data_IF_399568919478
#
_entry.id   IF_399568919478
#
_cell.length_a   1.000
_cell.length_b   1.000
_cell.length_c   1.000
_cell.angle_alpha   90.00
_cell.angle_beta   90.00
_cell.angle_gamma   90.00
#
_symmetry.space_group_name_H-M   'P 1'
#
loop_
_entity.id
_entity.type
_entity.pdbx_description
1 polymer ?
#
# COMPACT_ATOMS: atom_id res chain seq x y z
N UNK A 1 -20.45 18.51 -1.48
CA UNK A 1 -21.02 20.03 -2.02
C UNK A 1 -22.54 19.66 -0.50
N UNK A 2 -22.32 18.53 -0.38
CA UNK A 2 -23.92 18.14 0.58
C UNK A 2 -22.99 18.59 1.94
N UNK A 3 -21.36 17.71 2.37
CA UNK A 3 -21.29 18.27 3.78
C UNK A 3 -20.24 19.38 3.92
N UNK A 4 -20.70 20.77 4.97
CA UNK A 4 -20.03 21.77 4.93
C UNK A 4 -18.84 21.91 6.14
N UNK A 5 -18.43 20.76 6.43
CA UNK A 5 -17.28 20.54 7.38
C UNK A 5 -16.11 21.03 7.51
N UNK A 6 -16.47 22.31 8.57
CA UNK A 6 -14.75 23.26 8.72
C UNK A 6 -15.04 23.76 9.62
N UNK A 7 -13.44 24.26 10.57
CA UNK A 7 -13.67 24.44 11.81
C UNK A 7 -14.61 25.64 12.01
N UNK A 8 -15.17 26.36 11.03
CA UNK A 8 -16.25 27.87 11.64
C UNK A 8 -17.30 27.20 11.56
N UNK A 9 -17.42 25.95 10.90
CA UNK A 9 -19.28 25.54 10.66
C UNK A 9 -19.96 24.64 11.57
N UNK A 10 -18.67 23.97 11.73
CA UNK A 10 -18.80 22.54 13.21
C UNK A 10 -19.44 23.57 14.13
N UNK A 11 -20.36 22.98 14.99
CA UNK A 11 -20.99 23.00 15.99
C UNK A 11 -21.26 24.47 16.46
N UNK A 12 -21.71 24.95 15.49
CA UNK A 12 -22.44 26.77 15.32
C UNK A 12 -23.36 27.24 16.28
N UNK A 13 -23.26 28.13 16.80
CA UNK A 13 -23.80 28.54 18.04
C UNK A 13 -25.55 28.60 17.25
N UNK A 14 -26.23 28.58 15.77
CA UNK A 14 -27.47 29.01 15.16
C UNK A 14 -28.43 27.65 16.09
N UNK A 15 -29.08 27.98 16.58
CA UNK A 15 -30.41 26.71 17.09
C UNK A 15 -30.95 26.12 16.24
N UNK A 16 -31.13 26.77 14.48
CA UNK A 16 -31.65 26.02 13.46
C UNK A 16 -31.10 25.19 13.21
N UNK A 17 -29.75 25.09 13.31
CA UNK A 17 -28.26 23.93 12.63
C UNK A 17 -28.18 22.46 13.71
N UNK A 18 -28.53 23.10 14.64
CA UNK A 18 -28.37 21.73 15.63
C UNK A 18 -29.55 21.15 14.93
N UNK A 19 -30.43 21.05 14.44
CA UNK A 19 -30.93 20.02 13.49
C UNK A 19 -30.21 19.08 12.86
N UNK A 20 -29.28 19.67 12.22
CA UNK A 20 -28.30 19.38 11.04
C UNK A 20 -27.29 18.42 11.63
N UNK A 21 -27.47 17.51 12.25
CA UNK A 21 -26.50 16.35 12.91
C UNK A 21 -25.88 15.29 12.37
N UNK A 22 -24.76 15.40 12.45
CA UNK A 22 -23.63 14.16 12.30
C UNK A 22 -23.97 12.86 12.84
N UNK A 23 -24.19 11.76 11.52
CA UNK A 23 -24.28 10.36 12.68
C UNK A 23 -23.14 10.15 12.87
N UNK A 24 -23.19 9.20 14.12
CA UNK A 24 -22.60 8.52 14.96
C UNK A 24 -21.66 9.55 16.12
N UNK A 25 -22.16 10.96 15.74
CA UNK A 25 -21.23 12.10 16.38
C UNK A 25 -22.36 12.78 17.67
N UNK A 26 -21.85 13.50 18.29
CA UNK A 26 -22.67 14.71 18.94
C UNK A 26 -22.41 15.72 18.37
N UNK A 27 -22.14 16.07 17.21
CA UNK A 27 -21.80 17.43 16.05
C UNK A 27 -22.69 17.90 14.83
N UNK A 28 -22.85 19.19 14.76
CA UNK A 28 -23.86 19.65 13.93
C UNK A 28 -22.97 20.43 12.91
N UNK A 29 -23.45 20.69 11.43
CA UNK A 29 -22.89 21.53 10.63
C UNK A 29 -23.73 22.55 10.37
N UNK A 30 -23.26 23.66 10.48
CA UNK A 30 -23.56 25.49 9.97
C UNK A 30 -24.44 24.94 9.06
N UNK A 31 -25.52 25.27 8.59
CA UNK A 31 -26.57 25.23 7.15
C UNK A 31 -26.58 26.97 6.56
N UNK A 32 -25.65 27.78 7.71
CA UNK A 32 -26.02 29.45 6.95
C UNK A 32 -25.07 29.51 6.27
N UNK A 33 -23.55 29.07 6.87
CA UNK A 33 -22.56 29.76 6.29
C UNK A 33 -21.57 28.55 5.61
N UNK A 34 -20.73 28.78 4.47
CA UNK A 34 -19.78 27.93 3.84
C UNK A 34 -18.42 28.16 4.65
N UNK A 35 -18.03 27.15 5.08
CA UNK A 35 -17.00 27.03 5.94
C UNK A 35 -15.87 26.73 4.51
N UNK A 36 -14.40 27.33 5.07
CA UNK A 36 -13.32 27.58 3.78
C UNK A 36 -12.75 26.26 3.95
N UNK A 37 -12.46 25.23 4.54
CA UNK A 37 -12.10 23.70 4.23
C UNK A 37 -12.52 22.97 2.89
N UNK A 38 -14.45 23.15 2.86
CA UNK A 38 -15.01 22.48 1.04
C UNK A 38 -14.50 23.18 0.08
N UNK A 39 -14.17 24.52 0.56
CA UNK A 39 -14.10 25.35 -0.60
C UNK A 39 -12.64 25.32 -1.75
N UNK A 40 -11.73 24.96 -0.17
CA UNK A 40 -10.58 25.12 -0.37
C UNK A 40 -10.02 23.63 -1.43
N UNK A 41 -10.46 22.63 -0.30
CA UNK A 41 -10.59 21.24 -0.95
C UNK A 41 -11.25 20.73 -2.29
N UNK A 42 -12.44 21.66 -2.34
CA UNK A 42 -12.74 21.72 -3.72
C UNK A 42 -12.49 21.63 -4.44
N UNK A 43 -11.85 23.16 -5.10
CA UNK A 43 -11.16 23.60 -6.09
C UNK A 43 -9.92 23.06 -5.78
N UNK A 44 -9.38 21.89 -5.23
CA UNK A 44 -8.08 21.69 -5.42
C UNK A 44 -8.65 20.47 -5.78
N UNK A 45 -9.41 19.30 -5.62
CA UNK A 45 -10.25 18.32 -5.91
C UNK A 45 -10.73 18.36 -7.20
N UNK A 46 -11.30 19.45 -7.77
CA UNK A 46 -11.87 20.18 -9.50
C UNK A 46 -10.57 20.61 -10.13
N UNK A 47 -9.68 20.58 -9.82
CA UNK A 47 -8.41 21.00 -10.38
C UNK A 47 -7.66 19.85 -10.61
N UNK A 48 -7.68 18.85 -9.77
CA UNK A 48 -6.60 18.02 -9.64
C UNK A 48 -7.45 16.68 -10.89
N UNK A 49 -9.00 17.04 -10.85
CA UNK A 49 -9.94 15.57 -11.60
C UNK A 49 -10.58 16.50 -12.72
N UNK A 50 -10.58 17.32 -12.94
CA UNK A 50 -11.26 17.98 -14.25
C UNK A 50 -10.17 18.61 -15.00
N UNK A 51 -8.80 18.78 -14.70
CA UNK A 51 -7.67 18.67 -15.75
C UNK A 51 -5.82 17.68 -15.47
N UNK A 52 -5.81 18.08 -14.18
CA UNK A 52 -4.42 17.30 -14.31
C UNK A 52 -4.70 15.41 -14.45
N UNK A 53 -5.49 14.82 -13.64
CA UNK A 53 -5.83 13.49 -13.88
C UNK A 53 -6.65 13.13 -15.29
N UNK A 54 -6.85 13.20 -15.47
CA UNK A 54 -8.03 13.81 -17.22
C UNK A 54 -6.38 13.45 -17.95
N UNK A 55 -5.64 14.49 -17.97
CA UNK A 55 -4.40 14.56 -19.02
C UNK A 55 -3.13 13.90 -18.45
N UNK A 56 -3.40 13.18 -17.47
CA UNK A 56 -2.34 12.24 -16.86
C UNK A 56 -2.53 10.66 -17.97
N UNK A 57 -3.72 10.71 -18.26
CA UNK A 57 -4.36 9.30 -19.20
C UNK A 57 -4.17 9.82 -20.52
N UNK A 58 -3.96 11.12 -20.88
CA UNK A 58 -4.32 11.26 -22.25
C UNK A 58 -3.56 10.76 -23.21
N UNK A 59 -3.38 9.64 -23.64
CA UNK A 59 -2.59 8.65 -24.57
C UNK A 59 -1.71 9.77 -26.10
N UNK A 60 -2.84 10.80 -26.40
CA UNK A 60 -2.53 11.98 -27.19
C UNK A 60 -1.14 12.59 -27.44
N UNK A 61 -0.73 13.11 -25.80
CA UNK A 61 -0.35 13.74 -25.26
C UNK A 61 1.48 13.14 -25.46
N UNK A 62 2.87 13.83 -25.28
CA UNK A 62 3.91 13.32 -25.47
C UNK A 62 4.34 12.44 -23.79
N UNK A 63 4.87 11.50 -23.59
CA UNK A 63 5.46 10.56 -22.64
C UNK A 63 5.65 11.81 -21.21
N UNK A 64 6.59 12.63 -21.68
CA UNK A 64 7.42 13.52 -20.35
C UNK A 64 5.95 14.11 -19.75
N UNK A 65 5.32 14.69 -20.96
CA UNK A 65 4.54 15.80 -20.39
C UNK A 65 3.24 15.11 -19.75
N UNK A 66 3.00 13.45 -20.27
CA UNK A 66 2.05 12.88 -19.16
C UNK A 66 2.76 12.52 -17.94
N UNK A 67 3.66 12.32 -17.81
CA UNK A 67 5.07 11.95 -16.30
C UNK A 67 4.57 13.10 -15.69
N UNK A 68 4.54 14.37 -16.49
CA UNK A 68 4.54 15.73 -15.47
C UNK A 68 2.87 15.67 -14.92
N UNK A 69 2.31 15.41 -15.56
CA UNK A 69 0.65 15.95 -15.70
C UNK A 69 0.75 14.89 -14.07
N UNK A 70 1.01 13.39 -14.38
CA UNK A 70 0.85 12.08 -13.23
C UNK A 70 1.76 12.69 -12.05
N UNK A 71 3.00 13.22 -12.30
CA UNK A 71 3.44 13.98 -10.97
C UNK A 71 2.49 15.12 -10.17
N UNK A 72 1.74 15.94 -10.81
CA UNK A 72 1.27 17.12 -10.35
C UNK A 72 -0.13 16.79 -9.73
N UNK A 73 -0.80 15.88 -10.74
CA UNK A 73 -2.69 14.94 -9.80
C UNK A 73 -1.93 13.97 -8.72
N UNK A 74 -0.60 13.17 -8.51
CA UNK A 74 -0.65 12.59 -7.29
C UNK A 74 -0.10 13.58 -5.70
N UNK A 75 0.81 14.51 -6.44
CA UNK A 75 0.81 15.61 -5.06
C UNK A 75 -0.44 16.27 -4.77
N UNK A 76 -1.37 16.63 -5.98
CA UNK A 76 -2.73 17.09 -5.12
C UNK A 76 -3.46 16.43 -4.41
N UNK A 77 -3.17 14.53 -4.51
CA UNK A 77 -3.90 13.76 -4.06
C UNK A 77 -3.90 13.30 -3.07
N UNK A 78 -2.52 13.76 -2.65
CA UNK A 78 -1.56 13.92 -1.03
C UNK A 78 -2.34 15.02 -0.18
N UNK A 79 -2.40 16.13 -1.04
CA UNK A 79 -2.56 17.70 -0.06
C UNK A 79 -4.61 16.87 -0.11
N UNK A 80 -5.30 16.34 -0.68
CA UNK A 80 -6.52 16.02 -0.64
C UNK A 80 -6.68 14.92 0.96
N UNK A 81 -6.17 14.12 0.36
CA UNK A 81 -5.70 13.06 1.66
C UNK A 81 -4.70 13.22 2.79
N UNK A 82 -4.39 14.34 3.18
CA UNK A 82 -3.67 15.04 4.18
C UNK A 82 -4.56 16.04 5.06
N UNK A 83 -5.45 16.30 4.06
CA UNK A 83 -6.45 17.64 4.39
C UNK A 83 -7.74 17.15 5.42
N UNK A 84 -7.95 15.78 5.67
CA UNK A 84 -8.94 15.17 7.14
C UNK A 84 -7.70 15.10 7.87
N UNK A 85 -6.60 14.53 7.91
CA UNK A 85 -5.89 13.72 9.10
C UNK A 85 -5.35 15.72 10.21
N UNK A 86 -4.99 16.48 8.92
CA UNK A 86 -4.53 17.75 9.82
C UNK A 86 -5.07 18.40 10.48
N UNK A 87 -6.37 18.24 10.43
CA UNK A 87 -7.61 18.97 11.35
C UNK A 87 -7.28 18.22 12.69
N UNK A 88 -7.17 17.15 12.98
CA UNK A 88 -6.24 16.53 14.08
C UNK A 88 -5.10 16.68 15.03
N UNK A 89 -4.07 17.11 14.06
CA UNK A 89 -2.87 17.55 14.60
C UNK A 89 -2.93 18.73 15.53
N UNK A 90 -2.67 18.22 16.80
CA UNK A 90 -2.79 19.80 17.89
C UNK A 90 -1.57 20.89 17.18
N UNK A 91 -0.25 20.48 16.54
CA UNK A 91 0.47 21.27 15.54
C UNK A 91 -0.08 22.20 14.75
N UNK A 92 -1.42 22.31 13.98
CA UNK A 92 -2.10 22.49 12.97
C UNK A 92 -2.60 23.94 13.38
N UNK A 93 -2.26 25.23 12.90
CA UNK A 93 -3.05 26.18 13.45
C UNK A 93 -4.74 26.75 12.98
N UNK A 94 -5.37 25.17 12.51
CA UNK A 94 -6.46 25.32 12.39
C UNK A 94 -6.83 23.88 12.98
N UNK A 95 -6.61 23.36 14.16
CA UNK A 95 -6.64 21.98 15.03
C UNK A 95 -7.99 22.50 15.26
N UNK A 96 -9.01 21.39 14.69
CA UNK A 96 -10.47 21.34 15.38
C UNK A 96 -10.66 19.52 15.52
N UNK A 97 -10.70 18.77 16.58
CA UNK A 97 -11.19 17.33 16.92
C UNK A 97 -12.34 17.26 16.25
N UNK A 98 -13.78 18.43 16.87
CA UNK A 98 -14.74 17.76 15.96
C UNK A 98 -14.85 17.87 14.69
N UNK A 99 -14.22 18.36 13.60
CA UNK A 99 -13.73 18.33 12.26
C UNK A 99 -13.52 17.19 12.44
N UNK A 100 -12.23 16.49 12.81
CA UNK A 100 -11.60 15.41 12.36
C UNK A 100 -12.57 13.90 12.55
N UNK A 101 -13.26 14.27 13.99
CA UNK A 101 -14.04 13.44 14.43
C UNK A 101 -15.13 13.00 13.51
N UNK A 102 -15.56 13.96 13.02
CA UNK A 102 -16.97 14.35 11.89
C UNK A 102 -16.79 13.68 10.44
N UNK A 103 -15.31 14.04 9.90
CA UNK A 103 -15.04 13.60 8.69
C UNK A 103 -14.77 11.98 8.87
N UNK A 104 -14.38 11.60 9.87
CA UNK A 104 -14.09 9.91 10.08
C UNK A 104 -15.78 9.21 10.11
N UNK A 105 -16.27 9.74 11.06
CA UNK A 105 -17.57 9.10 11.54
C UNK A 105 -18.67 9.58 9.88
N UNK A 106 -18.69 10.60 9.00
CA UNK A 106 -19.35 10.22 7.93
C UNK A 106 -18.43 9.60 6.80
N UNK A 107 -17.31 9.19 6.72
CA UNK A 107 -16.51 8.06 5.73
C UNK A 107 -16.97 6.82 6.00
N UNK A 108 -17.54 6.22 7.78
CA UNK A 108 -17.50 4.78 8.23
C UNK A 108 -19.77 5.01 7.87
N UNK A 109 -20.20 5.92 7.79
CA UNK A 109 -21.22 6.17 7.75
C UNK A 109 -21.61 5.94 6.04
N UNK A 110 -20.55 6.64 5.31
CA UNK A 110 -20.97 6.60 4.13
C UNK A 110 -20.71 4.96 2.63
N UNK A 111 -19.46 4.60 3.76
CA UNK A 111 -19.25 3.22 3.48
C UNK A 111 -20.70 2.07 4.00
N UNK A 112 -20.61 2.11 5.19
CA UNK A 112 -21.79 1.82 6.08
C UNK A 112 -23.44 1.47 5.02
N UNK A 113 -23.54 3.05 4.71
CA UNK A 113 -24.87 3.03 3.69
C UNK A 113 -24.65 2.64 2.12
N UNK A 114 -23.37 2.67 1.46
CA UNK A 114 -23.16 2.13 0.27
C UNK A 114 -23.53 0.59 0.15
N UNK A 115 -22.85 -0.16 1.05
CA UNK A 115 -23.11 -1.26 1.36
C UNK A 115 -24.07 -1.59 1.57
N UNK A 116 -25.24 -0.97 2.27
CA UNK A 116 -26.89 -1.11 2.14
C UNK A 116 -27.33 -1.11 1.15
N UNK A 117 -27.01 -0.14 0.57
CA UNK A 117 -27.69 0.55 -0.98
C UNK A 117 -27.27 -0.79 -1.87
N UNK A 118 -25.81 -1.24 -2.11
CA UNK A 118 -25.54 -2.22 -3.12
C UNK A 118 -26.61 -3.32 -2.56
N UNK A 119 -26.70 -3.82 -1.20
CA UNK A 119 -27.15 -5.24 -0.80
C UNK A 119 -28.90 -5.12 -1.36
N UNK A 120 -29.28 -3.53 -1.38
CA UNK A 120 -31.13 -3.54 -1.59
C UNK A 120 -30.72 -3.59 -2.94
N UNK A 121 -29.91 -3.01 -3.90
CA UNK A 121 -29.76 -3.51 -5.40
C UNK A 121 -29.36 -4.70 -6.18
N UNK A 122 -29.72 -5.95 -4.98
CA UNK A 122 -28.89 -7.12 -5.15
C UNK A 122 -27.45 -7.56 -5.82
N UNK A 123 -26.68 -6.30 -5.69
CA UNK A 123 -25.11 -6.47 -5.83
C UNK A 123 -24.44 -7.28 -5.06
N UNK A 124 -23.96 -8.10 -5.19
CA UNK A 124 -22.92 -9.25 -4.47
C UNK A 124 -21.72 -8.23 -3.63
N UNK A 125 -21.12 -7.66 -2.42
CA UNK A 125 -20.12 -7.35 -1.97
C UNK A 125 -19.43 -8.40 -1.21
N UNK A 126 -18.03 -8.33 -1.70
CA UNK A 126 -17.36 -9.16 -1.45
C UNK A 126 -16.41 -9.09 -0.18
N UNK A 127 -15.98 -7.62 -0.20
CA UNK A 127 -15.26 -6.95 0.44
C UNK A 127 -15.34 -5.88 0.82
N UNK A 128 -14.86 -5.04 2.02
CA UNK A 128 -15.18 -3.34 2.08
C UNK A 128 -13.80 -3.08 3.08
N UNK A 129 -13.16 -2.09 2.63
CA UNK A 129 -12.31 -1.68 3.43
C UNK A 129 -12.89 0.24 4.11
N UNK A 130 -11.75 0.69 4.90
CA UNK A 130 -11.96 1.93 5.14
C UNK A 130 -12.47 2.72 4.30
N UNK A 131 -12.66 3.36 2.68
CA UNK A 131 -13.18 3.74 1.87
C UNK A 131 -13.31 2.88 0.31
N UNK A 132 -13.35 1.71 0.47
CA UNK A 132 -13.32 1.21 -1.16
C UNK A 132 -14.45 -0.30 -0.66
N UNK A 133 -15.34 -0.29 -1.79
CA UNK A 133 -16.13 -1.60 -1.91
C UNK A 133 -15.20 -2.36 -3.15
N UNK A 134 -15.43 -4.34 -2.84
CA UNK A 134 -15.26 -4.76 -3.71
C UNK A 134 -16.43 -5.32 -3.61
N UNK A 135 -17.31 -5.36 -4.96
CA UNK A 135 -18.56 -6.01 -5.46
C UNK A 135 -18.01 -6.66 -7.08
N UNK A 136 -19.04 -8.21 -6.78
CA UNK A 136 -18.82 -8.59 -8.05
C UNK A 136 -19.91 -8.17 -9.32
N UNK A 137 -19.46 -8.41 -10.29
CA UNK A 137 -19.74 -6.69 -11.43
C UNK A 137 -20.61 -8.10 -12.17
N UNK A 138 -21.52 -7.73 -12.18
CA UNK A 138 -22.66 -8.75 -13.35
C UNK A 138 -22.61 -8.18 -14.83
N UNK A 139 -22.40 -6.56 -14.95
CA UNK A 139 -22.42 -5.60 -16.20
C UNK A 139 -22.18 -4.66 -15.54
N UNK A 140 -21.41 -3.91 -16.54
CA UNK A 140 -20.65 -2.39 -16.56
C UNK A 140 -22.29 -1.41 -15.91
N UNK A 141 -23.20 -1.40 -16.29
CA UNK A 141 -24.54 -0.84 -16.10
C UNK A 141 -25.07 -0.86 -14.58
N UNK A 142 -24.93 -2.24 -13.94
CA UNK A 142 -24.61 -2.22 -12.31
C UNK A 142 -23.89 -1.29 -11.76
N UNK A 143 -22.58 -1.03 -11.67
CA UNK A 143 -21.94 -0.09 -11.46
C UNK A 143 -22.62 1.52 -11.52
N UNK A 144 -22.80 1.64 -12.78
CA UNK A 144 -22.90 3.13 -12.93
C UNK A 144 -24.43 3.40 -12.29
N UNK A 145 -25.67 2.29 -12.05
CA UNK A 145 -26.38 2.29 -11.05
C UNK A 145 -26.29 2.85 -10.00
N UNK A 146 -25.48 1.70 -9.19
CA UNK A 146 -25.11 2.06 -8.09
C UNK A 146 -24.51 3.05 -7.56
N UNK A 147 -23.37 3.76 -8.91
CA UNK A 147 -22.78 5.24 -8.57
C UNK A 147 -24.25 6.43 -8.39
N UNK A 148 -24.70 6.01 -9.18
CA UNK A 148 -26.24 7.15 -9.03
C UNK A 148 -26.76 7.21 -7.79
N UNK A 149 -27.23 6.00 -7.44
CA UNK A 149 -27.97 5.90 -6.28
C UNK A 149 -27.49 6.22 -5.05
N UNK A 150 -25.74 6.07 -5.04
CA UNK A 150 -25.00 6.47 -3.89
C UNK A 150 -24.72 7.79 -4.13
N UNK A 151 -24.41 8.73 -4.92
CA UNK A 151 -24.79 10.25 -5.08
C UNK A 151 -25.77 10.88 -5.16
N UNK A 152 -26.96 10.08 -5.44
CA UNK A 152 -28.62 10.70 -4.96
C UNK A 152 -28.48 11.12 -3.33
N UNK A 153 -28.42 9.48 -2.45
CA UNK A 153 -28.33 9.32 -1.54
C UNK A 153 -27.98 9.99 -0.27
N UNK A 154 -26.05 9.77 -0.42
CA UNK A 154 -25.36 10.22 0.16
C UNK A 154 -24.11 11.41 -0.31
N UNK A 155 -25.11 11.95 -1.50
CA UNK A 155 -24.21 13.69 -2.06
C UNK A 155 -22.16 13.07 -2.04
N UNK A 156 -22.04 12.12 -2.56
CA UNK A 156 -20.73 11.20 -2.60
C UNK A 156 -20.53 10.65 -3.91
N UNK A 157 -19.73 11.32 -5.05
CA UNK A 157 -19.18 9.93 -5.72
C UNK A 157 -18.24 9.18 -5.21
N UNK A 158 -18.86 8.08 -5.98
CA UNK A 158 -17.75 7.12 -6.22
C UNK A 158 -17.25 6.67 -7.38
N UNK A 159 -15.91 6.01 -7.30
CA UNK A 159 -15.36 6.02 -8.46
C UNK A 159 -14.78 4.37 -8.94
N UNK A 160 -15.23 4.06 -9.94
CA UNK A 160 -14.64 2.70 -10.56
C UNK A 160 -13.07 2.48 -10.34
N UNK A 161 -12.21 1.94 -10.07
CA UNK A 161 -11.01 1.89 -9.44
C UNK A 161 -10.15 0.64 -10.33
N UNK A 162 -10.65 0.15 -9.78
CA UNK A 162 -10.00 -1.19 -10.71
C UNK A 162 -11.32 -2.63 -10.82
N UNK A 163 -11.05 -3.57 -12.09
CA UNK A 163 -11.34 -4.32 -12.34
C UNK A 163 -10.76 -5.35 -12.26
N UNK A 164 -11.08 -7.04 -11.48
CA UNK A 164 -10.41 -7.57 -11.51
C UNK A 164 -10.73 -8.91 -11.98
N UNK A 165 -10.11 -10.10 -12.70
CA UNK A 165 -10.31 -11.15 -13.17
C UNK A 165 -10.91 -12.05 -11.50
N UNK A 166 -9.85 -11.81 -10.57
CA UNK A 166 -10.19 -12.98 -9.17
C UNK A 166 -9.71 -11.98 -8.29
N UNK A 167 -9.80 -12.63 -7.24
CA UNK A 167 -9.54 -11.44 -5.84
C UNK A 167 -9.46 -12.76 -4.80
N UNK A 168 -8.76 -12.96 -3.88
CA UNK A 168 -8.60 -13.68 -3.04
C UNK A 168 -8.46 -12.66 -1.95
N UNK A 169 -9.06 -12.73 -0.59
CA UNK A 169 -9.06 -12.14 0.82
C UNK A 169 -8.75 -12.51 1.15
N UNK A 170 -7.61 -12.40 2.60
CA UNK A 170 -7.41 -12.73 3.82
C UNK A 170 -8.31 -12.31 5.32
N UNK A 171 -8.24 -13.02 5.84
CA UNK A 171 -9.02 -12.47 7.67
C UNK A 171 -8.62 -11.35 7.99
N UNK A 172 -7.43 -11.23 7.63
CA UNK A 172 -6.35 -10.06 8.23
C UNK A 172 -7.09 -8.74 7.67
N UNK A 173 -7.36 -7.31 7.84
CA UNK A 173 -8.07 -6.58 7.12
C UNK A 173 -6.55 -5.67 7.06
N UNK A 174 -6.94 -5.10 5.22
CA UNK A 174 -6.38 -4.77 4.79
C UNK A 174 -5.59 -5.54 4.12
N UNK A 175 -4.68 -6.99 3.79
CA UNK A 175 -4.48 -7.78 3.56
C UNK A 175 -5.11 -8.67 2.20
N UNK A 176 -5.22 -8.12 0.81
CA UNK A 176 -5.44 -8.76 -0.18
C UNK A 176 -5.13 -9.02 -1.37
N UNK A 177 -5.01 -9.70 -2.80
CA UNK A 177 -4.68 -9.94 -3.68
C UNK A 177 -5.76 -9.58 -4.92
N UNK A 178 -5.38 -9.26 -5.84
CA UNK A 178 -6.41 -9.36 -6.85
C UNK A 178 -5.33 -8.82 -8.05
N UNK A 179 -5.97 -9.71 -9.20
CA UNK A 179 -5.18 -9.89 -10.62
C UNK A 179 -6.17 -9.32 -11.78
N UNK A 180 -5.96 -8.52 -12.07
CA UNK A 180 -6.46 -7.62 -13.03
C UNK A 180 -6.78 -8.20 -14.56
N UNK A 181 -7.81 -8.22 -15.77
CA UNK A 181 -7.59 -8.45 -16.81
C UNK A 181 -6.53 -9.01 -18.00
N UNK A 182 -5.30 -7.72 -17.84
CA UNK A 182 -4.47 -8.15 -18.17
C UNK A 182 -3.07 -8.48 -17.59
N UNK A 183 -3.57 -8.99 -16.38
CA UNK A 183 -2.73 -9.85 -15.53
C UNK A 183 -1.56 -9.19 -14.92
N UNK A 184 -2.50 -7.93 -14.51
CA UNK A 184 -1.69 -7.27 -13.17
C UNK A 184 -1.73 -7.57 -12.10
N UNK A 185 -0.64 -8.16 -10.94
CA UNK A 185 -1.18 -8.78 -9.80
C UNK A 185 -1.01 -7.28 -8.93
N UNK A 186 -1.80 -7.00 -7.67
CA UNK A 186 -1.82 -6.22 -7.16
C UNK A 186 -1.97 -7.05 -5.83
N UNK A 187 -1.26 -7.02 -5.01
CA UNK A 187 -1.26 -7.39 -3.55
C UNK A 187 -0.72 -6.07 -2.47
N UNK A 188 -1.89 -6.05 -1.72
CA UNK A 188 -1.99 -4.81 -0.83
C UNK A 188 -1.58 -4.92 0.38
N UNK A 189 -0.35 -4.42 0.72
CA UNK A 189 -0.14 -4.23 2.16
C UNK A 189 1.56 -4.50 2.09
N UNK A 190 2.02 -5.07 0.83
CA UNK A 190 3.12 -5.59 0.59
C UNK A 190 4.64 -4.80 1.15
N UNK A 191 5.55 -5.64 1.59
CA UNK A 191 7.02 -5.15 1.25
C UNK A 191 7.66 -5.47 0.15
N UNK A 192 7.19 -6.52 -0.32
CA UNK A 192 8.37 -7.89 -1.88
C UNK A 192 8.55 -6.47 -2.29
N UNK A 193 8.09 -5.47 -3.08
CA UNK A 193 8.13 -4.38 -3.57
C UNK A 193 9.31 -3.49 -3.56
N UNK A 194 10.26 -3.87 -2.40
CA UNK A 194 11.08 -2.18 -1.68
C UNK A 194 12.16 -2.56 -2.64
N UNK A 195 13.04 -1.65 -2.81
CA UNK A 195 14.18 -1.54 -3.84
C UNK A 195 15.38 -2.23 -2.89
N UNK A 196 15.15 -2.28 -1.56
CA UNK A 196 16.28 -2.89 -1.04
C UNK A 196 16.41 -3.88 -0.52
N UNK A 197 15.32 -5.17 -1.18
CA UNK A 197 15.00 -6.32 -0.96
C UNK A 197 16.29 -6.98 -1.62
N UNK A 198 16.92 -7.99 -1.47
CA UNK A 198 17.84 -8.84 -1.90
C UNK A 198 17.67 -8.81 -3.12
N UNK A 199 18.25 -9.68 -4.27
CA UNK A 199 18.00 -10.07 -5.79
C UNK A 199 17.39 -11.58 -5.61
N UNK A 200 17.77 -12.25 -4.62
CA UNK A 200 17.20 -13.43 -4.82
C UNK A 200 16.03 -13.42 -4.85
N UNK A 201 15.39 -13.12 -3.30
CA UNK A 201 14.68 -12.85 -2.89
C UNK A 201 13.35 -11.88 -4.06
N UNK A 202 13.50 -11.05 -4.52
CA UNK A 202 13.00 -10.26 -5.64
C UNK A 202 12.38 -11.31 -6.26
N UNK A 203 13.72 -11.83 -7.06
CA UNK A 203 13.33 -13.09 -8.38
C UNK A 203 12.20 -14.35 -7.83
N UNK A 204 12.43 -14.48 -6.59
CA UNK A 204 11.82 -15.61 -6.27
C UNK A 204 10.24 -15.36 -5.92
N UNK A 205 9.86 -13.83 -5.69
CA UNK A 205 8.67 -13.16 -5.21
C UNK A 205 8.56 -12.90 -6.25
N UNK A 206 8.64 -12.41 -7.74
CA UNK A 206 8.18 -11.88 -9.10
C UNK A 206 7.59 -13.50 -10.02
N UNK A 207 8.84 -14.51 -9.60
CA UNK A 207 8.20 -16.21 -9.78
C UNK A 207 6.78 -16.26 -9.34
N UNK A 208 6.33 -15.98 -7.87
CA UNK A 208 5.41 -16.12 -7.38
C UNK A 208 4.38 -15.38 -7.63
N UNK A 209 4.34 -13.98 -8.05
CA UNK A 209 3.35 -13.37 -8.58
C UNK A 209 3.23 -13.69 -10.15
N UNK A 210 3.87 -14.21 -11.45
CA UNK A 210 3.69 -14.90 -12.26
C UNK A 210 2.90 -16.15 -12.30
N UNK A 211 2.81 -16.84 -11.45
CA UNK A 211 2.18 -18.19 -11.24
C UNK A 211 0.59 -17.51 -10.84
N UNK A 212 0.25 -16.46 -10.22
CA UNK A 212 -1.03 -15.94 -10.04
C UNK A 212 -1.49 -14.96 -10.97
N UNK A 213 -0.47 -14.62 -12.30
CA UNK A 213 -0.79 -13.94 -13.36
C UNK A 213 -1.33 -15.10 -13.81
N UNK A 214 -1.11 -16.32 -13.93
CA UNK A 214 -1.67 -17.15 -14.93
C UNK A 214 -2.62 -18.10 -14.68
N UNK A 215 -3.21 -17.69 -13.16
CA UNK A 215 -4.65 -18.02 -12.73
C UNK A 215 -5.70 -18.11 -13.35
N UNK A 216 -6.55 -18.51 -13.99
CA UNK A 216 -7.84 -18.78 -14.49
C UNK A 216 -8.95 -19.46 -13.95
N UNK A 217 -8.97 -19.87 -13.27
CA UNK A 217 -9.87 -21.05 -12.66
C UNK A 217 -9.78 -21.52 -10.87
N UNK A 218 -10.69 -21.79 -10.13
CA UNK A 218 -10.20 -21.82 -8.88
C UNK A 218 -8.86 -23.24 -8.89
N UNK A 219 -8.97 -24.21 -9.73
CA UNK A 219 -8.26 -25.58 -9.88
C UNK A 219 -6.80 -25.09 -10.15
N UNK A 220 -6.74 -24.03 -11.20
CA UNK A 220 -5.42 -23.03 -11.37
C UNK A 220 -4.37 -22.53 -10.13
N UNK A 221 -5.69 -22.08 -9.24
CA UNK A 221 -5.09 -21.29 -8.18
C UNK A 221 -4.56 -22.49 -7.00
N UNK A 222 -5.50 -23.44 -7.04
CA UNK A 222 -4.85 -24.49 -6.21
C UNK A 222 -3.34 -24.82 -6.70
N UNK A 223 -2.77 -25.27 -7.98
CA UNK A 223 -1.79 -25.69 -8.34
C UNK A 223 -1.09 -24.56 -8.46
N UNK A 224 -1.50 -23.38 -8.22
CA UNK A 224 -0.59 -21.98 -8.08
C UNK A 224 0.04 -21.78 -7.10
N UNK A 225 -0.91 -22.12 -5.53
CA UNK A 225 -0.09 -22.12 -4.45
C UNK A 225 0.76 -23.17 -4.18
N UNK A 226 1.02 -24.20 -4.50
CA UNK A 226 1.67 -25.65 -4.38
C UNK A 226 2.74 -24.97 -5.44
N UNK A 227 2.87 -24.28 -6.77
CA UNK A 227 4.15 -24.06 -7.35
C UNK A 227 4.72 -22.82 -6.76
N UNK A 228 3.78 -22.08 -5.43
CA UNK A 228 4.79 -20.61 -5.37
C UNK A 228 5.43 -21.30 -4.00
N UNK A 229 4.69 -22.33 -3.11
CA UNK A 229 5.51 -22.97 -1.71
C UNK A 229 6.60 -24.06 -2.81
N UNK A 230 7.17 -24.07 -3.28
CA UNK A 230 8.06 -24.54 -3.84
C UNK A 230 9.13 -23.39 -3.90
N UNK A 231 8.49 -22.62 -4.52
CA UNK A 231 9.28 -21.35 -5.32
C UNK A 231 9.96 -20.78 -3.82
N UNK A 232 9.48 -20.95 -2.70
CA UNK A 232 9.94 -20.26 -1.59
C UNK A 232 10.89 -20.78 -0.86
N UNK A 233 10.19 -22.80 -0.72
CA UNK A 233 11.43 -23.80 -0.54
C UNK A 233 12.60 -23.85 -1.00
N UNK A 234 12.56 -23.42 -2.39
CA UNK A 234 13.78 -23.50 -3.31
C UNK A 234 15.13 -22.24 -3.29
N UNK A 235 14.21 -20.95 -2.87
CA UNK A 235 14.93 -19.60 -2.43
C UNK A 235 15.39 -20.25 -1.10
N UNK A 236 14.88 -20.72 -0.29
CA UNK A 236 15.09 -20.89 1.40
C UNK A 236 16.11 -22.10 1.06
N UNK A 237 16.13 -22.80 0.05
CA UNK A 237 17.17 -24.08 0.17
C UNK A 237 18.39 -23.90 -0.51
N UNK A 238 18.34 -22.69 -1.58
CA UNK A 238 19.42 -21.73 -2.33
C UNK A 238 20.33 -21.40 -1.16
N UNK A 239 19.82 -20.45 -0.60
CA UNK A 239 20.36 -19.64 0.48
C UNK A 239 21.02 -20.62 2.09
N UNK A 240 20.39 -21.59 2.37
CA UNK A 240 21.03 -22.47 3.58
C UNK A 240 22.11 -23.28 3.04
N UNK A 241 21.96 -23.72 1.68
CA UNK A 241 23.08 -24.58 0.88
C UNK A 241 24.15 -23.40 0.57
N UNK A 242 24.04 -22.24 0.62
CA UNK A 242 25.24 -21.43 0.19
C UNK A 242 25.34 -21.76 -0.98
N UNK A 243 24.24 -21.45 -1.78
CA UNK A 243 24.69 -21.66 -3.05
C UNK A 243 24.36 -20.21 -4.43
N UNK A 244 23.91 -19.44 -3.46
CA UNK A 244 24.20 -17.90 -3.72
C UNK A 244 25.30 -17.06 -3.57
N UNK A 245 25.06 -16.06 -4.85
CA UNK A 245 26.47 -15.29 -5.01
C UNK A 245 26.02 -14.34 -4.08
N UNK A 246 27.16 -13.24 -3.06
CA UNK A 246 27.18 -12.01 -2.45
C UNK A 246 26.18 -10.62 -3.32
N UNK A 247 26.57 -10.78 -4.13
CA UNK A 247 25.54 -9.76 -4.93
C UNK A 247 23.97 -9.85 -5.34
N UNK A 248 23.49 -11.30 -4.70
CA UNK A 248 22.37 -12.07 -4.91
C UNK A 248 21.76 -11.82 -3.36
N UNK A 249 22.42 -11.55 -2.89
CA UNK A 249 22.24 -11.72 -1.08
C UNK A 249 22.45 -9.84 -0.52
N UNK A 250 22.88 -8.84 -1.83
CA UNK A 250 23.36 -7.65 -0.93
C UNK A 250 21.84 -6.90 -0.86
N UNK A 251 21.92 -6.15 0.35
CA UNK A 251 21.29 -4.99 0.38
C UNK A 251 21.97 -3.61 -0.71
N UNK A 252 21.06 -2.90 -1.51
CA UNK A 252 21.70 -1.74 -2.07
C UNK A 252 20.66 -0.80 -1.23
N UNK A 253 21.71 0.26 -1.00
CA UNK A 253 20.82 1.18 0.02
C UNK A 253 21.58 2.70 -0.70
N UNK A 254 21.68 3.44 -1.06
CA UNK A 254 22.11 5.10 -1.10
C UNK A 254 22.16 5.96 -0.37
N UNK A 255 23.56 6.21 0.02
CA UNK A 255 24.02 7.35 0.79
C UNK A 255 23.00 8.64 0.72
N UNK A 256 22.34 9.33 1.22
CA UNK A 256 21.61 10.72 1.47
C UNK A 256 22.35 11.39 2.36
N UNK A 257 23.40 11.26 2.75
CA UNK A 257 24.23 12.10 3.54
C UNK A 257 25.88 12.30 3.67
N UNK A 258 26.62 13.18 3.90
CA UNK A 258 28.21 12.42 4.01
C UNK A 258 28.03 12.19 5.61
N UNK A 259 29.17 10.76 5.63
CA UNK A 259 29.46 10.30 6.47
C UNK A 259 29.64 10.69 8.07
N UNK A 260 30.03 11.43 7.83
CA UNK A 260 30.32 12.30 9.30
C UNK A 260 29.13 13.04 10.04
N UNK A 261 27.68 13.44 9.48
CA UNK A 261 26.42 13.53 9.88
C UNK A 261 25.47 12.40 10.25
N UNK A 262 26.19 11.25 10.45
CA UNK A 262 25.93 10.15 11.14
C UNK A 262 26.45 10.18 12.59
N UNK A 263 25.41 10.65 13.33
CA UNK A 263 25.89 10.59 15.01
C UNK A 263 25.59 10.15 15.90
N UNK A 264 23.89 10.18 15.90
CA UNK A 264 23.33 9.65 16.96
C UNK A 264 22.56 7.66 16.69
N UNK A 265 22.66 7.37 15.28
CA UNK A 265 22.87 5.93 15.15
C UNK A 265 22.83 6.09 13.88
N UNK A 266 24.03 4.77 13.59
CA UNK A 266 24.71 4.54 12.39
C UNK A 266 23.85 3.47 11.90
N UNK A 267 23.02 3.46 10.45
CA UNK A 267 22.58 2.37 9.92
C UNK A 267 23.25 1.77 8.91
N UNK A 268 22.77 0.48 8.83
CA UNK A 268 23.63 -0.54 8.41
C UNK A 268 24.17 -0.37 7.02
N UNK A 269 23.93 0.13 5.86
CA UNK A 269 24.61 0.63 4.66
C UNK A 269 25.99 2.30 5.24
N UNK A 270 25.05 2.26 6.20
CA UNK A 270 26.29 3.70 6.96
C UNK A 270 27.94 2.89 7.44
N UNK A 271 27.65 1.63 8.36
CA UNK A 271 28.78 0.88 8.63
C UNK A 271 29.42 0.14 7.82
N UNK A 272 28.54 -0.58 6.69
CA UNK A 272 29.66 -0.99 5.84
C UNK A 272 30.09 0.24 4.92
N UNK A 273 29.57 1.64 4.31
CA UNK A 273 30.70 2.75 4.14
C UNK A 273 30.95 3.18 5.13
N UNK A 274 31.74 3.33 5.81
CA UNK A 274 32.59 3.21 7.36
C UNK A 274 33.64 2.30 6.64
N UNK A 275 33.69 1.10 6.14
CA UNK A 275 34.27 -0.05 6.27
C UNK A 275 35.55 0.06 4.91
N UNK A 276 34.30 0.56 3.87
CA UNK A 276 34.89 0.92 2.51
C UNK A 276 35.80 2.19 2.59
N UNK A 277 35.76 3.00 3.05
CA UNK A 277 36.42 4.13 3.73
C UNK A 277 37.40 4.03 4.65
N UNK A 278 37.53 2.84 5.39
CA UNK A 278 38.95 2.66 6.30
C UNK A 278 39.57 1.84 5.06
N UNK A 279 39.08 1.35 4.15
CA UNK A 279 40.39 0.54 3.17
C UNK A 279 40.57 1.90 1.94
N UNK A 280 40.49 2.87 2.17
CA UNK A 280 40.78 4.08 1.24
C UNK A 280 40.15 4.46 0.13
N UNK A 281 38.48 3.91 0.14
CA UNK A 281 37.68 4.04 -0.58
C UNK A 281 36.99 5.66 -0.61
N UNK A 282 36.92 5.62 -1.43
CA UNK A 282 35.91 7.50 -1.57
C UNK A 282 34.55 6.82 -1.80
N UNK A 283 34.07 7.60 -0.67
CA UNK A 283 32.62 7.25 -0.14
C UNK A 283 31.88 8.88 -0.33
N UNK A 284 31.20 9.07 -1.25
CA UNK A 284 30.29 10.55 -1.56
C UNK A 284 28.80 10.27 -1.45
N UNK A 285 28.04 11.35 -0.86
CA UNK A 285 26.82 10.83 -1.06
C UNK A 285 26.49 11.23 -2.31
N UNK A 286 24.77 9.80 -2.48
CA UNK A 286 24.92 9.39 -3.67
C UNK A 286 25.37 8.12 -4.20
N UNK A 287 26.70 7.89 -3.57
CA UNK A 287 26.98 6.85 -3.72
C UNK A 287 25.66 5.15 -3.08
N UNK A 288 25.70 4.14 -3.88
CA UNK A 288 24.73 2.82 -3.33
C UNK A 288 25.91 2.24 -2.82
N UNK A 289 25.85 1.56 -1.85
CA UNK A 289 26.40 0.69 -0.55
C UNK A 289 25.43 -0.48 -0.93
N UNK A 290 26.30 -1.36 -1.19
CA UNK A 290 26.25 -2.45 -1.45
C UNK A 290 26.91 -3.54 -0.17
N UNK A 291 25.61 -4.12 0.65
CA UNK A 291 25.95 -4.96 1.69
C UNK A 291 25.02 -6.08 2.09
N UNK A 292 25.77 -7.25 2.88
CA UNK A 292 25.40 -8.06 3.36
C UNK A 292 25.33 -8.17 4.79
N UNK A 293 24.20 -8.94 5.31
CA UNK A 293 23.68 -9.09 6.66
C UNK A 293 24.96 -10.34 7.09
N UNK A 294 25.77 -10.23 7.80
CA UNK A 294 26.90 -11.50 8.53
C UNK A 294 26.76 -11.68 10.15
N UNK A 295 26.79 -12.94 10.47
CA UNK A 295 26.99 -13.23 11.85
C UNK A 295 28.29 -12.27 12.70
N UNK A 296 29.57 -11.55 11.84
CA UNK A 296 30.53 -11.37 12.52
C UNK A 296 29.51 -10.00 13.29
N UNK A 297 30.64 -9.54 14.37
CA UNK A 297 30.36 -8.60 15.35
C UNK A 297 30.09 -7.13 15.22
N UNK A 298 30.27 -6.84 14.04
CA UNK A 298 29.39 -5.69 12.89
C UNK A 298 27.90 -5.92 12.31
N UNK A 299 27.93 -7.12 12.55
CA UNK A 299 26.18 -7.56 11.85
C UNK A 299 26.21 -7.30 10.45
N UNK A 300 27.37 -6.68 9.62
CA UNK A 300 27.08 -6.53 8.31
C UNK A 300 28.09 -6.05 7.62
N UNK A 301 28.53 -6.23 6.49
CA UNK A 301 29.59 -5.77 5.68
C UNK A 301 29.48 -5.41 4.29
N UNK A 302 30.27 -4.66 3.56
CA UNK A 302 29.99 -4.56 2.34
C UNK A 302 30.69 -5.31 0.93
N UNK A 303 29.69 -5.60 0.39
CA UNK A 303 30.21 -7.07 -0.46
C UNK A 303 31.77 -7.38 -0.69
N UNK A 304 32.67 -6.36 -0.98
CA UNK A 304 34.04 -6.32 -1.24
C UNK A 304 34.74 -7.26 0.21
N UNK A 305 33.98 -7.06 0.83
CA UNK A 305 34.67 -7.57 2.47
C UNK A 305 34.25 -8.75 2.75
N UNK A 306 33.02 -9.41 2.65
CA UNK A 306 32.24 -10.59 2.93
C UNK A 306 32.79 -11.79 2.10
N UNK A 307 32.60 -12.80 2.98
CA UNK A 307 32.83 -14.11 2.46
C UNK A 307 31.20 -14.99 2.35
N UNK A 308 30.90 -15.70 1.73
CA UNK A 308 29.93 -16.36 1.70
C UNK A 308 29.38 -17.22 3.31
N UNK A 309 30.22 -17.91 3.66
CA UNK A 309 30.76 -18.34 4.97
C UNK A 309 30.23 -17.30 5.81
N UNK A 310 30.55 -15.92 5.92
CA UNK A 310 29.96 -15.01 7.26
C UNK A 310 28.33 -14.75 7.09
N UNK A 311 27.76 -15.50 6.23
CA UNK A 311 26.63 -14.77 5.99
C UNK A 311 25.55 -15.44 7.11
N UNK A 312 25.01 -14.00 7.32
CA UNK A 312 23.85 -14.60 8.41
C UNK A 312 22.51 -15.15 7.93
N UNK A 313 22.86 -16.49 7.52
CA UNK A 313 21.32 -17.35 6.91
C UNK A 313 20.30 -16.96 7.55
N UNK A 314 19.81 -16.95 8.91
CA UNK A 314 18.80 -16.92 9.62
C UNK A 314 18.02 -15.14 9.55
N UNK A 315 18.91 -14.71 9.47
CA UNK A 315 18.27 -13.23 9.08
C UNK A 315 17.85 -13.23 7.97
N UNK A 316 18.32 -13.78 6.96
CA UNK A 316 17.99 -13.62 5.57
C UNK A 316 16.67 -14.60 5.25
N UNK A 317 16.63 -15.97 5.80
CA UNK A 317 15.29 -16.28 6.06
C UNK A 317 13.95 -15.89 6.69
N UNK A 318 14.51 -14.72 7.81
CA UNK A 318 13.36 -13.72 8.30
C UNK A 318 13.11 -12.70 7.20
N UNK A 319 13.69 -12.06 6.44
CA UNK A 319 13.78 -11.46 5.26
C UNK A 319 12.49 -12.03 3.93
N UNK A 320 13.14 -13.16 3.62
CA UNK A 320 12.53 -13.91 2.74
C UNK A 320 10.96 -14.40 3.14
N UNK A 321 10.65 -14.50 4.47
CA UNK A 321 9.45 -14.87 4.59
C UNK A 321 8.71 -13.73 5.10
N UNK A 322 9.15 -12.26 5.81
CA UNK A 322 8.55 -11.02 5.96
C UNK A 322 8.00 -10.70 4.30
N UNK A 323 8.97 -11.21 3.66
CA UNK A 323 8.46 -10.77 2.02
C UNK A 323 7.64 -11.54 1.98
N UNK A 324 7.33 -12.76 1.53
CA UNK A 324 6.49 -12.92 1.24
C UNK A 324 5.44 -13.73 2.12
N UNK A 325 4.98 -13.17 3.86
CA UNK A 325 3.98 -13.47 4.74
C UNK A 325 2.54 -12.64 4.15
N UNK A 326 2.21 -11.74 3.52
CA UNK A 326 1.30 -10.92 3.48
C UNK A 326 0.62 -11.61 1.91
N UNK A 327 1.47 -12.65 1.18
CA UNK A 327 1.21 -12.95 -0.16
C UNK A 327 0.88 -14.72 0.57
N UNK A 328 0.96 -15.18 1.20
CA UNK A 328 1.09 -16.59 1.93
C UNK A 328 -0.23 -16.38 2.46
N UNK A 329 -0.44 -15.33 3.59
CA UNK A 329 -1.40 -15.30 4.24
C UNK A 329 -2.48 -15.19 3.59
N UNK A 330 -2.52 -14.40 2.44
CA UNK A 330 -3.72 -13.68 1.59
C UNK A 330 -4.25 -15.22 0.79
N UNK A 331 -2.88 -16.33 0.40
CA UNK A 331 -3.79 -16.98 -0.14
C UNK A 331 -4.18 -18.62 0.95
N UNK A 332 -4.19 -18.32 2.19
CA UNK A 332 -4.62 -19.19 2.99
C UNK A 332 -3.24 -20.42 3.02
N UNK A 333 -1.92 -20.13 3.08
CA UNK A 333 -0.82 -20.79 3.33
C UNK A 333 -0.19 -20.48 4.56
N UNK A 334 -0.20 -21.56 5.32
CA UNK A 334 -0.04 -21.14 6.97
C UNK A 334 2.40 -21.06 6.54
N UNK A 335 2.73 -19.79 6.73
CA UNK A 335 4.26 -19.74 6.30
C UNK A 335 4.80 -20.45 8.02
N UNK A 336 4.17 -20.82 8.95
CA UNK A 336 4.78 -21.69 9.86
C UNK A 336 5.77 -23.06 9.35
N UNK A 337 4.72 -23.83 8.75
CA UNK A 337 4.85 -25.17 7.94
C UNK A 337 6.22 -25.20 6.74
N UNK A 338 6.07 -23.75 6.66
CA UNK A 338 7.17 -23.36 5.62
C UNK A 338 8.65 -22.75 6.04
N UNK A 339 8.73 -22.50 7.48
CA UNK A 339 9.76 -22.59 8.62
C UNK A 339 10.47 -23.83 8.99
N UNK A 340 9.42 -24.77 9.27
CA UNK A 340 9.98 -25.94 9.75
C UNK A 340 10.31 -27.07 8.64
N UNK A 341 11.56 -28.05 8.87
CA UNK A 341 12.27 -28.15 8.03
C UNK A 341 11.70 -30.46 7.71
N UNK A 342 10.39 -30.10 8.01
CA UNK A 342 9.53 -31.34 7.85
C UNK A 342 8.29 -30.92 7.29
N UNK A 343 7.98 -30.20 6.99
CA UNK A 343 6.78 -29.71 6.33
C UNK A 343 6.24 -30.90 5.27
N UNK A 344 5.23 -31.87 5.07
CA UNK A 344 4.94 -33.23 3.66
C UNK A 344 3.87 -31.87 3.37
N UNK A 345 3.43 -32.29 1.44
CA UNK A 345 2.51 -31.76 1.16
C UNK A 345 1.15 -32.05 1.57
N UNK A 346 0.90 -32.49 2.31
CA UNK A 346 -0.09 -33.42 3.19
C UNK A 346 -0.40 -32.39 4.18
N UNK A 347 0.47 -31.72 4.73
CA UNK A 347 0.49 -30.45 6.01
C UNK A 347 -0.51 -29.31 5.53
N UNK A 348 -0.67 -29.33 3.90
CA UNK A 348 -1.32 -28.19 3.56
C UNK A 348 -2.67 -28.35 3.61
N UNK A 349 -3.08 -29.34 3.50
CA UNK A 349 -5.15 -29.53 3.21
C UNK A 349 -5.45 -30.27 4.36
#
# INVERSE_FOLDING_TARGET
RKYRISFETINCPHSACKSNRIPEVNHWICKKVRGIFPLIVGILRDIRVGWYKSASKDKRLPEDIRSWYEAVQQSLKVFLNASYGVSGAETYPLYCPPVAESIAALGRYAIQKSLEIASAMGVEVLYGDTDSLFIKIRSEEDVEKLEKEIESKLGMDLELDKIYRYTVFSERKKNYLGVSEDGTVDVKGMTGKKRNTPRFIREAFQRALEELRNVKTPDDLEKAKLRIIEIVREARRKLVEKRLTLEELAFEVMLSKPLDKYEKTTPQHVKAAKMLQERGEIVATGKIIAYVKTKTREGVKPIELATIDEIDVEKYEEYLFSTFEQLLDALGIDYETLRTKTATLDQFF
#
